data_IF_649330497631
#
_entry.id   IF_649330497631
#
_cell.length_a   1.000
_cell.length_b   1.000
_cell.length_c   1.000
_cell.angle_alpha   90.00
_cell.angle_beta   90.00
_cell.angle_gamma   90.00
#
_symmetry.space_group_name_H-M   'P 1'
#
loop_
_entity.id
_entity.type
_entity.pdbx_description
1 polymer ?
#
# COMPACT_ATOMS: atom_id res chain seq x y z
N UNK A 1 -15.10 -41.94 35.27
CA UNK A 1 -15.41 -41.70 34.12
C UNK A 1 -16.35 -40.34 33.79
N UNK A 2 -15.52 -39.45 33.68
CA UNK A 2 -15.98 -37.81 33.82
C UNK A 2 -15.54 -37.16 32.34
N UNK A 3 -17.31 -37.18 31.79
CA UNK A 3 -17.36 -36.42 30.49
C UNK A 3 -17.01 -34.95 30.42
N UNK A 4 -15.55 -35.08 29.20
CA UNK A 4 -15.68 -33.43 29.14
C UNK A 4 -16.62 -33.13 28.08
N UNK A 5 -17.41 -32.66 27.87
CA UNK A 5 -17.90 -31.43 27.55
C UNK A 5 -17.14 -30.84 26.74
N UNK A 6 -16.67 -30.38 25.88
CA UNK A 6 -16.45 -29.47 24.83
C UNK A 6 -17.69 -28.37 24.31
N UNK A 7 -17.17 -27.59 25.02
CA UNK A 7 -18.60 -26.27 24.44
C UNK A 7 -17.42 -25.46 23.33
N UNK A 8 -18.53 -26.13 21.95
CA UNK A 8 -18.31 -25.48 20.84
C UNK A 8 -18.95 -23.98 20.77
N UNK A 9 -18.16 -22.72 21.56
CA UNK A 9 -19.07 -21.73 21.16
C UNK A 9 -19.08 -21.39 20.18
N UNK A 10 -20.35 -21.82 19.08
CA UNK A 10 -20.71 -21.00 18.06
C UNK A 10 -20.66 -19.46 18.42
N UNK A 11 -20.20 -18.91 18.00
CA UNK A 11 -19.97 -17.07 17.45
C UNK A 11 -21.21 -17.02 17.05
N UNK A 12 -22.39 -16.55 17.96
CA UNK A 12 -23.61 -15.75 16.94
C UNK A 12 -23.16 -15.03 16.40
N UNK A 13 -22.80 -14.57 14.71
CA UNK A 13 -22.81 -13.28 13.66
C UNK A 13 -24.07 -12.82 14.14
N UNK A 14 -24.87 -11.45 14.49
CA UNK A 14 -25.60 -10.82 14.72
C UNK A 14 -26.02 -10.68 13.05
N UNK A 15 -27.72 -10.04 13.50
CA UNK A 15 -27.83 -9.80 12.15
C UNK A 15 -27.36 -8.63 11.16
N UNK A 16 -27.27 -7.43 12.36
CA UNK A 16 -26.57 -6.22 11.94
C UNK A 16 -24.72 -6.22 11.25
N UNK A 17 -24.60 -7.34 11.65
CA UNK A 17 -23.13 -7.71 11.66
C UNK A 17 -23.37 -8.13 10.09
N UNK A 18 -23.92 -8.98 10.18
CA UNK A 18 -24.21 -9.69 8.44
C UNK A 18 -24.48 -9.00 7.42
N UNK A 19 -25.39 -7.86 7.86
CA UNK A 19 -25.97 -6.95 7.23
C UNK A 19 -24.85 -6.06 6.65
N UNK A 20 -23.71 -5.85 7.84
CA UNK A 20 -22.71 -4.76 7.67
C UNK A 20 -21.67 -5.73 6.74
N UNK A 21 -21.42 -6.47 7.18
CA UNK A 21 -20.22 -7.54 5.75
C UNK A 21 -20.53 -7.25 4.68
N UNK A 22 -21.76 -7.69 4.34
CA UNK A 22 -22.58 -7.68 2.66
C UNK A 22 -22.80 -6.62 2.31
N UNK A 23 -22.86 -5.51 2.78
CA UNK A 23 -22.44 -4.02 2.73
C UNK A 23 -21.23 -3.62 2.18
N UNK A 24 -20.47 -4.36 2.66
CA UNK A 24 -18.86 -3.30 2.79
C UNK A 24 -18.73 -4.80 1.66
N UNK A 25 -18.66 -5.90 1.54
CA UNK A 25 -18.45 -6.65 0.21
C UNK A 25 -19.27 -6.23 -1.15
N UNK A 26 -20.32 -5.42 -0.85
CA UNK A 26 -20.90 -5.42 -2.44
C UNK A 26 -19.94 -3.52 -2.84
N UNK A 27 -20.00 -3.04 -1.48
CA UNK A 27 -19.25 -1.77 -2.22
C UNK A 27 -18.22 -1.97 -2.49
N UNK A 28 -17.50 -2.93 -1.79
CA UNK A 28 -16.04 -3.34 -2.79
C UNK A 28 -15.99 -3.78 -4.10
N UNK A 29 -16.95 -5.09 -4.24
CA UNK A 29 -17.04 -5.17 -5.72
C UNK A 29 -17.73 -4.40 -6.65
N UNK A 30 -18.53 -3.26 -6.11
CA UNK A 30 -18.81 -2.38 -6.65
C UNK A 30 -17.11 -1.05 -7.38
N UNK A 31 -16.77 -1.14 -6.37
CA UNK A 31 -15.57 0.25 -6.43
C UNK A 31 -14.63 -0.31 -7.38
N UNK A 32 -14.34 -2.02 -7.54
CA UNK A 32 -13.10 -2.63 -7.95
C UNK A 32 -13.85 -2.33 -9.54
N UNK A 33 -15.01 -2.93 -9.47
CA UNK A 33 -15.84 -2.58 -11.30
C UNK A 33 -15.65 -1.78 -11.87
N UNK A 34 -15.35 -0.20 -10.91
CA UNK A 34 -15.90 1.08 -10.86
C UNK A 34 -13.94 1.82 -11.82
N UNK A 35 -13.40 0.88 -11.07
CA UNK A 35 -11.61 1.80 -10.84
C UNK A 35 -11.02 0.98 -12.19
N UNK A 36 -11.34 -0.35 -12.62
CA UNK A 36 -11.15 -1.32 -13.65
C UNK A 36 -11.53 -0.75 -14.50
N UNK A 37 -12.78 -0.24 -15.29
CA UNK A 37 -13.91 0.10 -15.86
C UNK A 37 -13.04 1.30 -16.59
N UNK A 38 -12.31 2.24 -16.09
CA UNK A 38 -12.20 3.96 -15.68
C UNK A 38 -11.10 3.26 -16.88
N UNK A 39 -10.03 2.99 -16.76
CA UNK A 39 -8.62 2.44 -17.13
C UNK A 39 -8.84 1.69 -18.63
N UNK A 40 -9.75 0.76 -18.54
CA UNK A 40 -10.20 -0.10 -19.82
C UNK A 40 -10.39 0.62 -20.51
N UNK A 41 -10.97 2.02 -20.38
CA UNK A 41 -12.16 3.11 -21.57
C UNK A 41 -10.71 3.44 -21.81
N UNK A 42 -9.81 4.02 -21.18
CA UNK A 42 -8.88 5.18 -21.34
C UNK A 42 -8.24 4.49 -22.67
N UNK A 43 -7.69 2.89 -22.23
CA UNK A 43 -6.87 2.97 -22.95
C UNK A 43 -7.46 2.02 -24.23
N UNK A 44 -8.62 1.72 -24.49
CA UNK A 44 -9.16 1.89 -25.73
C UNK A 44 -9.31 3.13 -26.35
N UNK A 45 -9.77 4.07 -25.67
CA UNK A 45 -9.81 5.19 -26.45
C UNK A 45 -8.19 5.81 -26.95
N UNK A 46 -6.92 5.80 -25.89
CA UNK A 46 -6.10 6.15 -26.42
C UNK A 46 -5.72 5.46 -27.95
N UNK A 47 -6.10 3.53 -27.65
CA UNK A 47 -5.18 3.43 -29.03
C UNK A 47 -6.00 3.65 -29.94
N UNK A 48 -7.58 3.66 -30.23
CA UNK A 48 -8.05 4.71 -31.34
C UNK A 48 -7.05 5.50 -32.32
N UNK A 49 -7.09 6.63 -30.96
CA UNK A 49 -6.05 8.24 -30.96
C UNK A 49 -4.81 7.81 -31.91
N UNK A 50 -4.31 6.64 -31.01
CA UNK A 50 -2.79 5.97 -31.39
C UNK A 50 -2.77 5.65 -33.02
N UNK A 51 -3.87 5.08 -32.95
CA UNK A 51 -4.45 4.63 -34.72
C UNK A 51 -4.42 5.32 -35.87
N UNK A 52 -4.82 6.42 -35.69
CA UNK A 52 -5.33 7.82 -36.56
C UNK A 52 -3.91 8.46 -36.07
N UNK A 53 -3.30 9.00 -35.57
CA UNK A 53 -1.94 10.04 -35.27
C UNK A 53 -1.03 8.88 -35.67
N UNK A 54 -0.55 7.59 -36.49
CA UNK A 54 0.17 6.87 -36.97
C UNK A 54 0.90 7.35 -37.84
N UNK A 55 0.05 7.84 -38.96
CA UNK A 55 0.45 8.24 -39.99
C UNK A 55 0.16 9.78 -40.32
N UNK A 56 -0.23 10.33 -39.74
CA UNK A 56 -1.07 11.89 -39.54
C UNK A 56 0.10 12.78 -38.35
N UNK A 57 0.68 12.18 -37.38
CA UNK A 57 1.42 13.68 -36.71
C UNK A 57 1.90 12.24 -35.50
N UNK A 58 3.36 11.93 -36.46
CA UNK A 58 4.08 11.08 -35.07
C UNK A 58 4.59 11.53 -34.07
N UNK A 59 4.55 12.74 -33.93
CA UNK A 59 4.83 13.52 -32.63
C UNK A 59 3.66 13.34 -31.51
N UNK A 60 2.66 13.64 -32.01
CA UNK A 60 0.96 12.74 -31.62
C UNK A 60 1.11 11.50 -31.05
N UNK A 61 1.45 10.56 -32.04
CA UNK A 61 1.62 9.13 -31.83
C UNK A 61 2.34 8.70 -30.21
N UNK A 62 3.34 9.07 -30.57
CA UNK A 62 4.30 9.13 -29.41
C UNK A 62 3.76 9.62 -27.78
N UNK A 63 3.00 10.47 -28.37
CA UNK A 63 2.44 11.12 -26.95
C UNK A 63 1.02 10.25 -26.76
N UNK A 64 0.75 9.68 -27.38
CA UNK A 64 -0.73 8.47 -27.42
C UNK A 64 -0.14 6.95 -26.74
N UNK A 65 1.33 6.70 -27.47
CA UNK A 65 1.93 5.82 -26.90
C UNK A 65 2.49 5.63 -25.17
N UNK A 66 3.14 6.92 -24.83
CA UNK A 66 3.44 7.57 -23.59
C UNK A 66 2.33 7.04 -22.68
N UNK A 67 1.36 7.65 -22.91
CA UNK A 67 0.17 7.86 -21.98
C UNK A 67 -0.67 6.47 -21.88
N UNK A 68 -0.71 5.64 -22.80
CA UNK A 68 -1.02 3.80 -22.69
C UNK A 68 -0.53 3.52 -21.94
N UNK A 69 1.02 3.37 -22.31
CA UNK A 69 2.30 2.76 -21.34
C UNK A 69 1.79 3.39 -19.47
N UNK A 70 1.79 4.58 -19.71
CA UNK A 70 0.94 5.16 -17.96
C UNK A 70 -0.06 4.29 -17.50
N UNK A 71 -1.24 4.32 -18.48
CA UNK A 71 -2.40 3.62 -17.88
C UNK A 71 -2.38 2.39 -17.77
N UNK A 72 -1.65 1.52 -18.67
CA UNK A 72 -1.44 0.17 -18.49
C UNK A 72 -0.73 0.07 -17.41
N UNK A 73 0.59 0.58 -17.04
CA UNK A 73 1.32 0.50 -15.91
C UNK A 73 0.63 0.44 -14.44
N UNK A 74 -0.34 1.49 -14.76
CA UNK A 74 -1.68 1.65 -13.78
C UNK A 74 -2.56 0.87 -13.39
N UNK A 75 -3.14 0.09 -14.55
CA UNK A 75 -4.12 -1.17 -14.67
C UNK A 75 -3.48 -2.37 -13.57
N UNK A 76 -2.28 -2.53 -14.02
CA UNK A 76 -1.29 -3.67 -13.97
C UNK A 76 -1.15 -3.25 -12.31
N UNK A 77 -1.30 -2.03 -11.85
CA UNK A 77 -0.85 -2.13 -10.01
C UNK A 77 -1.95 -2.31 -9.30
N UNK A 78 -3.01 -1.90 -10.60
CA UNK A 78 -4.40 -2.14 -9.62
C UNK A 78 -4.78 -3.63 -9.07
N UNK A 79 -4.56 -4.23 -10.52
CA UNK A 79 -4.58 -6.09 -10.48
C UNK A 79 -3.90 -6.64 -9.28
N UNK A 80 -2.63 -5.83 -9.25
CA UNK A 80 -1.68 -6.52 -8.22
C UNK A 80 -1.95 -6.23 -6.47
N UNK A 81 -2.27 -4.86 -6.48
CA UNK A 81 -2.80 -4.63 -5.19
C UNK A 81 -4.67 -5.22 -4.94
N UNK A 82 -5.49 -5.76 -6.06
CA UNK A 82 -6.50 -6.27 -5.77
C UNK A 82 -5.84 -7.58 -5.10
N UNK A 83 -5.20 -8.63 -6.14
CA UNK A 83 -4.51 -10.11 -6.06
C UNK A 83 -3.86 -10.00 -4.34
N UNK A 84 -3.34 -9.16 -3.62
CA UNK A 84 -2.45 -9.25 -2.70
C UNK A 84 -4.04 -8.88 -1.51
N UNK A 85 -4.86 -7.95 -1.49
CA UNK A 85 -5.90 -7.98 -0.95
C UNK A 85 -6.92 -9.34 -0.65
N UNK A 86 -6.77 -10.02 -1.80
CA UNK A 86 -7.85 -11.20 -1.53
C UNK A 86 -6.94 -12.28 -0.79
N UNK A 87 -5.41 -12.40 -1.37
CA UNK A 87 -4.82 -13.35 -0.84
C UNK A 87 -5.01 -12.79 0.80
N UNK A 88 -4.65 -11.86 1.12
CA UNK A 88 -4.88 -11.38 2.97
C UNK A 88 -6.01 -11.76 3.77
N UNK A 89 -7.18 -11.74 2.58
CA UNK A 89 -8.91 -11.83 3.32
C UNK A 89 -9.08 -13.11 3.17
N UNK A 90 -8.35 -13.80 2.50
CA UNK A 90 -8.71 -15.84 2.85
C UNK A 90 -7.98 -16.16 3.81
N UNK A 91 -7.66 -15.43 4.97
CA UNK A 91 -7.59 -15.86 6.17
C UNK A 91 -7.01 -17.12 6.85
N UNK A 92 -6.17 -17.56 5.31
CA UNK A 92 -5.65 -18.95 5.21
C UNK A 92 -4.16 -17.92 6.52
N UNK A 93 -3.99 -19.12 7.52
CA UNK A 93 -2.82 -18.95 8.17
C UNK A 93 -1.61 -18.49 7.48
N UNK A 94 -0.95 -17.40 7.58
CA UNK A 94 0.57 -17.27 6.44
C UNK A 94 1.17 -18.75 6.44
N UNK A 95 0.85 -19.87 5.71
CA UNK A 95 1.11 -20.95 5.69
C UNK A 95 2.79 -21.09 5.99
N UNK A 96 3.44 -20.16 5.63
CA UNK A 96 4.86 -20.47 5.74
C UNK A 96 5.32 -19.26 6.42
N UNK A 97 5.03 -19.05 7.74
CA UNK A 97 5.86 -18.06 8.78
C UNK A 97 7.64 -18.44 9.04
N UNK A 98 8.42 -17.48 8.22
CA UNK A 98 9.72 -18.08 8.52
C UNK A 98 10.45 -16.87 9.62
N UNK A 99 11.92 -16.80 9.60
CA UNK A 99 12.79 -15.63 10.03
C UNK A 99 12.65 -14.96 9.18
N UNK A 100 12.16 -13.89 8.96
CA UNK A 100 12.65 -12.54 8.16
C UNK A 100 13.69 -11.39 8.74
N UNK A 101 14.53 -11.24 7.83
CA UNK A 101 15.46 -9.82 7.99
C UNK A 101 14.37 -8.50 7.41
N UNK A 102 13.62 -7.71 8.24
CA UNK A 102 13.15 -6.56 7.63
C UNK A 102 13.75 -5.37 7.11
N UNK A 103 15.06 -5.72 8.12
CA UNK A 103 16.10 -4.78 7.54
C UNK A 103 16.44 -5.05 6.00
N UNK A 104 17.00 -6.00 5.81
CA UNK A 104 16.71 -6.89 4.29
C UNK A 104 15.77 -6.41 3.64
N UNK A 105 14.70 -6.62 3.90
CA UNK A 105 13.32 -6.51 3.16
C UNK A 105 13.39 -4.56 2.59
N UNK A 106 13.51 -4.13 3.73
CA UNK A 106 13.69 -2.56 3.52
C UNK A 106 14.64 -2.18 2.62
N UNK A 107 16.37 -2.50 2.99
CA UNK A 107 17.25 -2.67 1.57
C UNK A 107 16.93 -2.86 0.29
N UNK A 108 16.14 -3.69 0.08
CA UNK A 108 15.41 -4.22 -1.06
C UNK A 108 14.98 -3.02 -1.73
N UNK A 109 13.69 -2.64 0.01
CA UNK A 109 12.80 -1.90 -1.21
C UNK A 109 13.38 -0.65 -1.35
N UNK A 110 14.01 0.14 -0.43
CA UNK A 110 14.83 1.18 -0.71
C UNK A 110 15.48 1.27 -1.84
N UNK A 111 16.51 0.23 -2.43
CA UNK A 111 16.92 0.05 -3.53
C UNK A 111 16.07 0.70 -5.05
N UNK A 112 14.98 -0.24 -5.04
CA UNK A 112 14.05 -0.02 -6.08
C UNK A 112 14.04 0.99 -6.34
N UNK A 113 13.04 1.73 -5.01
CA UNK A 113 12.94 3.25 -4.92
C UNK A 113 13.84 4.49 -4.92
N UNK A 114 15.01 4.07 -5.04
CA UNK A 114 15.83 5.73 -4.84
C UNK A 114 15.65 6.13 -6.76
N UNK A 115 15.61 4.62 -7.29
CA UNK A 115 15.50 5.44 -8.50
C UNK A 115 14.16 6.22 -9.25
N UNK A 116 13.25 6.03 -8.45
CA UNK A 116 11.81 6.55 -8.41
C UNK A 116 12.23 8.17 -8.03
N UNK A 117 12.52 8.02 -6.72
CA UNK A 117 13.07 9.20 -5.51
C UNK A 117 13.72 10.47 -6.79
N UNK A 118 14.61 9.76 -7.49
CA UNK A 118 15.48 10.88 -7.81
C UNK A 118 15.17 11.21 -9.24
N UNK A 119 14.12 10.52 -9.84
CA UNK A 119 13.73 11.21 -11.02
C UNK A 119 12.42 12.02 -10.56
N UNK A 120 12.07 12.17 -9.37
CA UNK A 120 11.40 13.57 -9.02
C UNK A 120 11.97 14.23 -7.87
N UNK A 121 13.21 13.93 -8.43
CA UNK A 121 14.46 15.24 -7.14
C UNK A 121 13.89 14.59 -5.48
N UNK A 122 14.00 13.85 -5.23
CA UNK A 122 13.67 13.78 -3.50
C UNK A 122 14.41 12.69 -3.11
N UNK A 123 15.51 13.08 -1.95
CA UNK A 123 16.11 12.71 -1.21
C UNK A 123 16.04 11.63 -0.59
N UNK A 124 15.99 10.46 -0.87
CA UNK A 124 15.68 9.29 -0.38
C UNK A 124 16.82 8.78 0.81
N UNK A 125 16.40 8.47 2.40
CA UNK A 125 17.29 8.55 3.22
C UNK A 125 17.16 7.39 3.99
N UNK A 126 17.83 6.69 4.91
CA UNK A 126 18.23 5.65 5.79
C UNK A 126 18.84 5.77 6.98
N UNK A 127 18.03 5.44 7.92
CA UNK A 127 19.10 6.02 9.20
C UNK A 127 19.34 5.28 10.36
N UNK A 128 19.66 4.88 11.14
CA UNK A 128 19.41 4.08 12.39
C UNK A 128 19.07 2.75 12.03
N UNK A 129 19.78 1.95 11.65
CA UNK A 129 19.53 0.48 11.57
C UNK A 129 20.54 -0.36 12.43
N UNK A 130 20.79 -0.61 13.69
CA UNK A 130 21.39 -1.95 13.94
C UNK A 130 21.59 -3.57 13.04
N UNK A 131 22.48 -4.08 14.05
CA UNK A 131 22.39 -5.32 13.50
C UNK A 131 21.33 -6.17 12.68
N UNK A 132 21.60 -6.56 11.92
CA UNK A 132 20.19 -7.53 11.40
C UNK A 132 19.23 -8.64 12.05
N UNK A 133 20.20 -8.89 13.00
CA UNK A 133 19.53 -9.87 13.79
C UNK A 133 18.76 -9.35 14.87
N UNK A 134 18.95 -8.17 15.05
CA UNK A 134 17.77 -7.20 15.48
C UNK A 134 16.76 -6.56 15.20
N UNK A 135 16.40 -7.17 13.77
CA UNK A 135 15.63 -7.03 12.90
C UNK A 135 14.71 -8.23 12.19
N UNK A 136 14.58 -9.22 12.97
CA UNK A 136 14.22 -10.75 12.75
C UNK A 136 12.54 -10.58 13.36
N UNK A 137 11.89 -10.96 12.51
CA UNK A 137 10.44 -11.46 12.96
C UNK A 137 10.00 -13.00 12.30
N UNK A 138 9.20 -13.27 12.59
CA UNK A 138 8.09 -14.57 12.31
C UNK A 138 7.39 -14.08 11.11
N UNK A 139 7.65 -14.01 10.01
CA UNK A 139 6.02 -13.55 9.30
C UNK A 139 6.73 -13.94 7.43
N UNK A 140 6.34 -13.59 6.63
CA UNK A 140 5.95 -13.89 5.27
C UNK A 140 6.65 -12.36 4.40
N UNK A 141 7.99 -12.91 4.04
CA UNK A 141 8.99 -11.39 3.01
C UNK A 141 8.23 -10.47 2.30
N UNK A 142 7.48 -11.88 1.28
CA UNK A 142 6.73 -10.94 -0.11
C UNK A 142 5.65 -9.62 0.63
N UNK A 143 4.82 -10.18 1.46
CA UNK A 143 3.88 -9.51 2.37
C UNK A 143 4.56 -8.39 2.68
N UNK A 144 5.53 -8.55 3.49
CA UNK A 144 6.46 -7.42 4.32
C UNK A 144 7.23 -6.38 2.75
N UNK A 145 7.66 -6.89 1.62
CA UNK A 145 7.95 -6.28 0.95
C UNK A 145 6.68 -5.25 0.40
N UNK A 146 5.52 -5.93 0.12
CA UNK A 146 4.48 -4.83 -0.46
C UNK A 146 3.99 -3.82 0.78
N UNK A 147 3.76 -4.41 2.19
CA UNK A 147 3.68 -3.40 3.22
C UNK A 147 4.80 -1.95 2.65
N UNK A 148 6.10 -2.47 2.91
CA UNK A 148 7.61 -1.31 3.09
C UNK A 148 6.97 -0.12 1.48
N UNK A 149 6.48 -1.30 0.38
CA UNK A 149 6.49 -0.25 -0.51
C UNK A 149 5.77 0.45 -0.81
N UNK A 150 4.71 0.01 -0.48
CA UNK A 150 3.15 0.87 -0.26
C UNK A 150 3.26 2.29 0.41
N UNK A 151 4.00 2.25 1.62
CA UNK A 151 4.76 3.11 2.59
C UNK A 151 5.70 4.08 1.74
N UNK A 152 6.58 3.92 1.38
CA UNK A 152 7.82 4.18 0.35
C UNK A 152 7.12 4.79 -0.61
N UNK A 153 6.41 4.35 -1.64
CA UNK A 153 5.92 4.88 -2.91
C UNK A 153 4.79 5.88 -2.48
N UNK A 154 4.48 5.76 -1.43
CA UNK A 154 3.21 7.02 -1.12
C UNK A 154 4.24 8.28 -0.43
N UNK A 155 5.06 7.92 0.51
CA UNK A 155 6.15 8.64 0.56
C UNK A 155 6.46 9.70 -0.19
N UNK A 156 7.40 9.22 -1.30
CA UNK A 156 7.56 9.39 -2.53
C UNK A 156 6.50 10.52 -3.23
N UNK A 157 5.11 9.79 -3.46
CA UNK A 157 4.50 9.90 -4.70
C UNK A 157 3.89 11.56 -3.41
N UNK A 158 3.51 11.62 -2.37
CA UNK A 158 3.11 12.87 -1.95
C UNK A 158 4.02 13.97 -1.26
N UNK A 159 5.40 13.57 -1.55
CA UNK A 159 6.31 14.51 -1.64
C UNK A 159 6.56 15.41 -2.72
N UNK A 160 6.73 16.76 -3.06
CA UNK A 160 7.16 17.49 -4.39
C UNK A 160 8.49 17.77 -4.39
N UNK A 161 9.07 17.73 -5.37
CA UNK A 161 10.38 17.46 -5.68
C UNK A 161 11.07 18.87 -4.97
N UNK A 162 12.38 18.81 -4.67
CA UNK A 162 13.24 19.16 -3.71
C UNK A 162 13.19 18.64 -1.96
N UNK A 163 12.03 17.67 -2.52
CA UNK A 163 11.95 17.04 -0.67
C UNK A 163 12.47 16.12 -0.34
N UNK A 164 12.00 15.53 0.87
CA UNK A 164 13.03 14.78 1.75
C UNK A 164 11.68 13.33 2.26
N UNK A 165 12.40 12.16 1.87
CA UNK A 165 11.98 11.17 2.34
C UNK A 165 12.88 10.50 3.35
N UNK A 166 12.50 10.33 4.81
CA UNK A 166 13.81 9.11 5.81
C UNK A 166 12.85 8.21 6.21
N UNK A 167 13.52 7.01 6.65
CA UNK A 167 13.57 6.07 6.97
C UNK A 167 14.31 5.49 8.30
N UNK A 168 13.51 5.11 9.34
CA UNK A 168 14.21 5.50 10.47
C UNK A 168 13.35 3.67 10.94
N UNK A 169 14.40 3.14 11.51
CA UNK A 169 14.44 1.44 11.90
C UNK A 169 15.16 1.70 13.55
N UNK A 170 14.40 1.32 15.00
CA UNK A 170 14.34 0.52 16.02
C UNK A 170 14.05 -0.08 16.60
N UNK A 171 14.97 -0.84 17.03
CA UNK A 171 14.58 -2.65 17.75
C UNK A 171 14.59 -2.27 18.95
N UNK A 172 13.85 -2.61 20.14
CA UNK A 172 14.09 -2.98 21.82
C UNK A 172 13.47 -4.08 21.77
N UNK A 173 13.67 -4.47 23.02
CA UNK A 173 13.75 -6.24 23.36
C UNK A 173 12.05 -7.26 22.56
N UNK A 174 11.44 -6.44 22.09
CA UNK A 174 9.98 -7.22 22.13
C UNK A 174 9.63 -6.85 20.88
N UNK A 175 9.79 -5.46 20.05
CA UNK A 175 9.01 -5.02 19.44
C UNK A 175 10.42 -4.25 18.08
N UNK A 176 10.01 -4.08 17.20
CA UNK A 176 10.66 -3.68 16.05
C UNK A 176 9.51 -2.41 15.47
N UNK A 177 10.42 -1.19 15.33
CA UNK A 177 9.53 -0.22 15.00
C UNK A 177 10.31 0.63 13.76
N UNK A 178 9.78 0.59 13.01
CA UNK A 178 9.94 1.02 11.15
C UNK A 178 9.27 2.66 11.02
N UNK A 179 10.00 3.70 11.29
CA UNK A 179 9.22 5.08 10.83
C UNK A 179 9.62 5.91 9.19
N UNK A 180 8.37 5.13 8.52
CA UNK A 180 8.69 6.47 6.91
C UNK A 180 8.35 7.48 7.10
N UNK A 181 9.22 8.55 6.92
CA UNK A 181 8.57 10.06 7.39
C UNK A 181 9.08 10.94 5.87
N UNK A 182 7.83 11.57 5.57
CA UNK A 182 8.11 12.34 4.37
C UNK A 182 8.02 13.85 4.48
N UNK A 183 8.33 14.81 3.94
CA UNK A 183 8.11 16.39 3.80
C UNK A 183 7.36 16.77 2.58
N UNK A 184 6.29 16.31 2.73
CA UNK A 184 5.20 16.31 1.87
C UNK A 184 4.06 17.04 2.02
N UNK A 185 2.26 16.73 1.41
CA UNK A 185 1.93 17.83 1.38
C UNK A 185 1.17 17.35 2.77
N UNK A 186 1.38 16.38 3.70
CA UNK A 186 0.71 15.90 4.76
C UNK A 186 -0.80 15.43 4.59
N UNK A 187 -1.53 15.40 5.67
CA UNK A 187 -3.27 14.52 5.85
C UNK A 187 -3.94 15.52 6.51
N UNK A 188 -4.90 16.13 6.31
CA UNK A 188 -5.82 16.92 7.31
C UNK A 188 -6.11 15.80 8.29
N UNK A 189 -6.06 16.47 9.62
CA UNK A 189 -6.58 15.41 10.77
C UNK A 189 -8.31 14.97 10.74
N UNK A 190 -8.74 15.45 10.32
CA UNK A 190 -10.23 14.75 9.75
C UNK A 190 -10.28 13.99 9.01
N UNK A 191 -9.57 13.69 8.28
CA UNK A 191 -8.93 12.42 6.90
C UNK A 191 -8.42 11.25 8.16
N UNK A 192 -7.54 11.72 9.07
CA UNK A 192 -6.63 10.62 9.38
C UNK A 192 -7.51 9.05 9.53
N UNK A 193 -8.44 8.97 10.48
CA UNK A 193 -9.41 8.10 10.27
C UNK A 193 -9.70 6.61 9.45
N UNK A 194 -9.44 7.52 7.98
CA UNK A 194 -10.14 6.99 6.90
C UNK A 194 -9.06 6.54 6.31
N UNK A 195 -8.15 6.84 6.07
CA UNK A 195 -6.90 6.79 5.38
C UNK A 195 -6.62 5.23 4.90
N UNK A 196 -7.04 4.58 5.96
CA UNK A 196 -6.94 3.00 6.31
C UNK A 196 -8.00 2.21 5.38
N UNK A 197 -9.05 3.03 5.18
CA UNK A 197 -10.35 2.19 4.52
C UNK A 197 -9.93 1.90 3.14
N UNK A 198 -10.18 1.08 2.41
CA UNK A 198 -10.48 0.47 1.38
C UNK A 198 -11.10 1.57 0.44
N UNK A 199 -10.22 1.90 -1.10
CA UNK A 199 -10.31 3.16 -1.93
C UNK A 199 -10.52 4.04 -1.47
N UNK A 200 -10.06 4.63 -0.12
CA UNK A 200 -10.48 6.32 0.18
C UNK A 200 -8.99 6.93 0.13
N UNK A 201 -9.48 8.00 -0.93
CA UNK A 201 -8.61 8.81 -0.99
C UNK A 201 -8.57 9.91 -0.42
N UNK A 202 -8.08 10.89 0.07
CA UNK A 202 -7.80 12.11 0.83
C UNK A 202 -8.65 13.51 -0.60
N UNK A 203 -8.01 13.06 -1.74
CA UNK A 203 -8.16 14.01 -2.58
C UNK A 203 -8.37 12.66 -4.26
N UNK A 204 -9.48 12.61 -4.82
CA UNK A 204 -10.14 11.89 -5.63
C UNK A 204 -9.26 12.41 -7.38
N UNK A 205 -9.69 14.30 -7.18
CA UNK A 205 -8.98 14.65 -8.27
C UNK A 205 -7.20 14.66 -8.63
N UNK A 206 -6.82 14.61 -7.89
CA UNK A 206 -5.52 15.04 -7.77
C UNK A 206 -4.21 13.63 -7.37
N UNK A 207 -5.47 12.40 -6.63
CA UNK A 207 -4.83 11.26 -6.83
C UNK A 207 -5.46 10.49 -7.98
N UNK A 208 -5.94 10.88 -9.07
CA UNK A 208 -6.05 10.18 -10.37
C UNK A 208 -5.00 10.49 -11.17
N UNK A 209 -4.25 11.95 -11.07
CA UNK A 209 -3.32 12.61 -11.50
C UNK A 209 -1.82 11.87 -11.22
N UNK A 210 -1.69 10.99 -9.79
CA UNK A 210 -0.79 10.30 -9.34
C UNK A 210 -1.12 9.51 -9.53
N UNK A 211 -2.05 8.29 -10.31
CA UNK A 211 -1.90 6.34 -10.15
C UNK A 211 -2.63 5.93 -8.74
N UNK A 212 -3.17 6.68 -8.26
CA UNK A 212 -3.39 5.47 -6.50
C UNK A 212 -4.53 4.90 -6.42
N UNK A 213 -4.45 3.85 -6.42
CA UNK A 213 -5.68 2.74 -6.37
C UNK A 213 -6.66 2.95 -4.66
N UNK A 214 -6.13 3.69 -3.71
CA UNK A 214 -6.72 3.82 -2.82
C UNK A 214 -6.49 2.17 -1.66
N UNK A 215 -6.13 1.17 -2.27
CA UNK A 215 -5.62 0.06 -1.34
C UNK A 215 -4.44 -0.12 -0.45
N UNK A 216 -3.01 0.65 -0.96
CA UNK A 216 -1.87 0.46 -0.69
C UNK A 216 -2.18 0.82 1.30
N UNK A 217 -2.54 1.98 1.94
CA UNK A 217 -2.34 1.89 2.96
C UNK A 217 -3.51 0.97 3.55
N UNK A 218 -5.02 0.58 2.76
CA UNK A 218 -5.26 -0.88 4.26
C UNK A 218 -4.87 -1.93 3.75
N UNK A 219 -4.07 -2.14 2.49
CA UNK A 219 -2.28 -3.68 2.35
C UNK A 219 -1.65 -3.21 3.71
N UNK A 220 -1.60 -2.23 4.08
CA UNK A 220 -0.20 -1.61 5.33
C UNK A 220 -0.97 -2.31 6.00
N UNK A 221 -2.18 -1.54 6.63
CA UNK A 221 -2.68 -2.60 8.16
C UNK A 221 -3.38 -3.72 8.21
N UNK A 222 -3.42 -4.20 7.24
CA UNK A 222 -3.67 -5.93 7.10
C UNK A 222 -2.55 -6.52 7.61
N UNK A 223 -1.37 -6.44 6.41
CA UNK A 223 -0.04 -6.69 6.79
C UNK A 223 0.45 -6.72 7.91
N UNK A 224 0.31 -5.45 8.95
CA UNK A 224 0.94 -5.38 10.22
C UNK A 224 0.14 -6.02 10.90
N UNK A 225 -1.21 -6.16 11.04
CA UNK A 225 -2.34 -7.08 11.84
C UNK A 225 -1.89 -8.80 11.47
N UNK A 226 -1.84 -8.95 10.44
CA UNK A 226 -1.13 -10.04 9.94
C UNK A 226 -0.03 -10.57 11.03
N UNK A 227 0.95 -9.91 10.92
CA UNK A 227 2.09 -10.11 11.46
C UNK A 227 2.28 -9.87 13.24
N UNK A 228 0.99 -9.70 13.68
CA UNK A 228 0.52 -9.43 15.00
C UNK A 228 0.76 -7.81 15.67
N UNK A 229 1.33 -7.05 15.18
CA UNK A 229 1.72 -5.41 14.86
C UNK A 229 0.38 -4.43 14.40
N UNK A 230 0.75 -3.31 14.29
CA UNK A 230 -0.02 -2.89 14.14
C UNK A 230 0.78 -1.02 13.29
N UNK A 231 0.41 -0.19 12.90
CA UNK A 231 0.32 0.89 11.85
C UNK A 231 0.10 1.96 12.71
N UNK A 232 0.84 2.72 12.83
CA UNK A 232 0.07 4.79 13.27
C UNK A 232 0.78 5.71 12.26
N UNK A 233 -0.51 6.45 12.40
CA UNK A 233 0.20 8.05 11.45
C UNK A 233 0.56 9.08 12.10
N UNK A 234 1.11 10.05 11.82
CA UNK A 234 0.93 11.49 12.51
C UNK A 234 1.77 12.34 11.16
N UNK A 235 0.49 13.23 11.09
CA UNK A 235 0.73 14.27 9.80
C UNK A 235 0.05 15.49 9.82
N UNK A 236 0.22 16.35 9.75
CA UNK A 236 0.33 17.77 9.69
C UNK A 236 -0.11 18.36 7.86
N UNK A 237 -0.92 19.36 7.73
CA UNK A 237 -0.83 19.50 6.05
C UNK A 237 -0.02 21.10 6.03
N UNK A 238 0.73 20.25 4.65
CA UNK A 238 2.12 21.33 4.89
C UNK A 238 3.54 20.95 5.42
N UNK A 239 3.64 20.10 6.48
CA UNK A 239 4.63 19.55 7.18
C UNK A 239 4.96 18.07 6.95
N UNK A 240 4.29 16.88 6.33
CA UNK A 240 4.10 15.87 5.93
C UNK A 240 3.80 15.24 6.94
N UNK A 241 4.40 13.97 6.45
CA UNK A 241 3.72 12.43 7.49
C UNK A 241 4.64 11.74 7.89
N UNK A 242 4.33 10.89 8.61
CA UNK A 242 5.24 9.85 9.52
C UNK A 242 4.54 8.43 9.76
N UNK A 243 4.32 7.64 9.03
CA UNK A 243 4.06 6.36 9.27
C UNK A 243 4.96 5.70 10.12
N UNK A 244 4.68 4.80 11.15
CA UNK A 244 5.15 4.09 12.16
C UNK A 244 4.28 2.54 12.27
N UNK A 245 5.14 1.29 11.48
CA UNK A 245 4.94 0.42 11.86
C UNK A 245 5.58 -0.75 12.97
N UNK A 246 5.03 -1.19 13.65
CA UNK A 246 5.28 -1.45 14.47
C UNK A 246 5.30 -3.18 14.52
N UNK A 247 6.13 -4.09 14.58
CA UNK A 247 6.25 -5.86 14.87
C UNK A 247 6.84 -6.34 15.35
N UNK A 248 6.52 -7.51 16.41
CA UNK A 248 6.80 -8.15 17.48
C UNK A 248 7.85 -8.74 16.25
N UNK A 249 9.10 -8.85 17.81
CA UNK A 249 10.55 -9.22 17.18
C UNK A 249 10.60 -10.72 17.82
N UNK A 250 11.14 -11.37 16.44
CA UNK A 250 11.04 -12.89 17.41
C UNK A 250 11.99 -13.23 18.03
#
# INVERSE_FOLDING_TARGET
MVALERQEGTRHVSPDELQRVNKIRRDFVANVSHDLKTPATSLKLLAESLEEALDEDPAQARLFAAQLKKETERLANLITDLLDLARLESQEPIAYRTLVDVRGVLMTVLAHMRRVARKKDISLQWKRFGKAAEYTIFGDETQLISMFTNLVDNAVKYTPPGGRVEVVGDSESSEITIRISDSGIGIPEAKIPRIFERFYRVDKARSKATGGTGLGLSIVRHVAENHGGRVTVESSPGEGSTFTVYLPRA
#
